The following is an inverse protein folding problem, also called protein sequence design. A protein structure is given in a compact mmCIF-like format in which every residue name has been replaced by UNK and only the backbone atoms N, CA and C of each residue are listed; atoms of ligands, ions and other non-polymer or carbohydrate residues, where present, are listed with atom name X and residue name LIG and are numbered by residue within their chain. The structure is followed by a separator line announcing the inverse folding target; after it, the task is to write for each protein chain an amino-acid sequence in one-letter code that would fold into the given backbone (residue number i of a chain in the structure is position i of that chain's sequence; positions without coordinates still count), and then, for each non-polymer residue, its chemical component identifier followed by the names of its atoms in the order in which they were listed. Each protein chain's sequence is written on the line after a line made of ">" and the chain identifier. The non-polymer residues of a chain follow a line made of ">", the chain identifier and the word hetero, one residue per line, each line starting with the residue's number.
data_IF_719621215972
#
_entry.id   IF_719621215972
#
_cell.length_a   1.000
_cell.length_b   1.000
_cell.length_c   1.000
_cell.angle_alpha   90.00
_cell.angle_beta   90.00
_cell.angle_gamma   90.00
#
_symmetry.space_group_name_H-M   'P 1'
#
loop_
_entity.id
_entity.type
_entity.pdbx_description
1 polymer ?
#
# COMPACT_ATOMS: atom_id res chain seq x y z
N UNK A 1 40.51 -78.56 -8.72
CA UNK A 1 39.20 -77.78 -9.39
C UNK A 1 39.02 -77.25 -8.30
N UNK A 2 39.29 -75.82 -7.90
CA UNK A 2 39.84 -75.10 -6.64
C UNK A 2 38.18 -73.77 -7.32
N UNK A 3 37.21 -73.75 -6.26
CA UNK A 3 36.02 -73.15 -6.31
C UNK A 3 36.76 -71.79 -5.79
N UNK A 4 36.41 -70.65 -6.16
CA UNK A 4 37.08 -69.48 -5.53
C UNK A 4 35.64 -68.98 -5.60
N UNK A 5 35.22 -68.85 -3.91
CA UNK A 5 34.38 -68.38 -3.43
C UNK A 5 34.48 -66.93 -2.99
N UNK A 6 33.86 -65.42 -4.38
CA UNK A 6 33.74 -64.37 -4.01
C UNK A 6 33.45 -64.19 -3.03
N UNK A 7 33.86 -63.30 -2.02
CA UNK A 7 33.54 -62.74 -1.17
C UNK A 7 33.02 -61.10 -1.30
N UNK A 8 31.54 -60.79 -1.82
CA UNK A 8 31.38 -60.13 -1.88
C UNK A 8 31.51 -59.46 -0.36
N UNK A 9 32.62 -58.32 -0.59
CA UNK A 9 33.21 -57.36 0.38
C UNK A 9 31.86 -56.25 0.76
N UNK A 10 31.44 -55.82 2.02
CA UNK A 10 30.82 -54.95 2.67
C UNK A 10 30.97 -53.48 1.92
N UNK A 11 31.73 -53.18 1.13
CA UNK A 11 31.68 -52.06 0.82
C UNK A 11 30.57 -51.51 -0.13
N UNK A 12 29.70 -52.28 -1.03
CA UNK A 12 28.55 -52.27 -2.03
C UNK A 12 27.42 -51.80 -0.89
N UNK A 13 27.38 -51.93 0.46
CA UNK A 13 26.36 -51.31 1.38
C UNK A 13 26.25 -49.84 1.53
N UNK A 14 27.31 -48.98 1.34
CA UNK A 14 27.41 -47.71 1.81
C UNK A 14 26.54 -46.60 0.63
N UNK A 15 26.77 -47.38 -0.85
CA UNK A 15 26.14 -46.28 -1.52
C UNK A 15 24.82 -46.22 -1.69
N UNK A 16 24.35 -47.86 -1.48
CA UNK A 16 22.46 -48.41 -0.85
C UNK A 16 22.15 -47.33 0.17
N UNK A 17 23.04 -47.39 1.52
CA UNK A 17 22.44 -46.53 2.71
C UNK A 17 22.32 -45.39 2.32
N UNK A 18 23.16 -44.70 1.87
CA UNK A 18 23.46 -43.10 1.18
C UNK A 18 21.71 -42.95 0.70
N UNK A 19 21.93 -43.97 -0.57
CA UNK A 19 20.48 -43.71 -1.51
C UNK A 19 19.22 -43.68 -0.77
N UNK A 20 19.06 -44.74 0.23
CA UNK A 20 17.97 -44.72 0.88
C UNK A 20 18.15 -43.63 1.71
N UNK A 21 18.88 -42.78 2.14
CA UNK A 21 18.95 -41.92 2.81
C UNK A 21 18.69 -40.87 2.49
N UNK A 22 18.53 -40.27 1.32
CA UNK A 22 18.64 -39.53 0.13
C UNK A 22 17.19 -39.40 -0.25
N UNK A 23 16.64 -40.51 -0.25
CA UNK A 23 15.11 -41.10 -0.76
C UNK A 23 14.19 -40.77 0.41
N UNK A 24 14.60 -41.27 1.78
CA UNK A 24 13.77 -40.70 2.63
C UNK A 24 13.91 -39.16 3.12
N UNK A 25 14.91 -38.44 3.01
CA UNK A 25 14.80 -37.17 3.15
C UNK A 25 13.48 -36.75 2.14
N UNK A 26 14.16 -36.75 0.65
CA UNK A 26 13.40 -36.36 -0.79
C UNK A 26 11.83 -36.77 -0.08
N UNK A 27 11.52 -37.59 0.04
CA UNK A 27 10.14 -37.94 0.78
C UNK A 27 9.41 -37.21 2.04
N UNK A 28 10.41 -37.07 2.96
CA UNK A 28 9.77 -36.18 4.45
C UNK A 28 9.76 -35.20 3.44
N UNK A 29 10.96 -34.49 2.66
CA UNK A 29 10.27 -33.32 1.90
C UNK A 29 9.21 -33.11 1.14
N UNK A 30 8.97 -33.96 0.54
CA UNK A 30 7.56 -33.70 -0.21
C UNK A 30 6.19 -34.12 0.13
N UNK A 31 6.28 -34.76 0.97
CA UNK A 31 5.69 -35.39 2.29
C UNK A 31 4.75 -33.58 3.65
N UNK A 32 6.37 -32.99 3.62
CA UNK A 32 5.77 -31.86 4.21
C UNK A 32 5.25 -30.72 3.48
N UNK A 33 5.30 -30.81 1.92
CA UNK A 33 5.59 -30.02 0.94
C UNK A 33 4.02 -30.20 0.45
N UNK A 34 3.48 -31.44 0.35
CA UNK A 34 2.03 -31.92 -0.08
C UNK A 34 0.75 -31.58 1.56
N UNK A 35 1.45 -31.48 2.61
CA UNK A 35 0.83 -31.21 3.81
C UNK A 35 0.78 -29.96 3.49
N UNK A 36 1.73 -28.71 3.59
CA UNK A 36 1.34 -27.16 3.43
C UNK A 36 0.52 -26.72 2.24
N UNK A 37 0.38 -27.52 1.35
CA UNK A 37 -0.58 -27.33 -0.14
C UNK A 37 -1.75 -27.89 0.33
N UNK A 38 -2.05 -28.91 0.65
CA UNK A 38 -3.18 -29.49 0.67
C UNK A 38 -4.12 -28.99 2.19
N UNK A 39 -3.32 -29.09 2.99
CA UNK A 39 -4.22 -28.90 4.31
C UNK A 39 -4.44 -27.35 4.68
N UNK A 40 -3.53 -26.36 4.10
CA UNK A 40 -3.07 -24.93 4.69
C UNK A 40 -2.98 -24.32 3.42
N UNK A 41 -3.52 -24.75 1.83
CA UNK A 41 -3.20 -23.99 1.01
C UNK A 41 -4.31 -23.26 0.31
N UNK A 42 -5.49 -23.51 1.05
CA UNK A 42 -6.39 -22.46 0.75
C UNK A 42 -6.33 -21.19 2.14
N UNK A 43 -5.93 -21.38 3.03
CA UNK A 43 -5.27 -19.96 4.39
C UNK A 43 -4.13 -19.55 3.44
N UNK A 44 -3.43 -20.43 3.24
CA UNK A 44 -2.17 -19.71 2.59
C UNK A 44 -2.22 -19.01 1.25
N UNK A 45 -3.39 -19.20 0.31
CA UNK A 45 -4.00 -18.53 -0.79
C UNK A 45 -4.95 -16.83 -0.02
N UNK A 46 -5.67 -17.10 0.28
CA UNK A 46 -6.27 -15.58 1.53
C UNK A 46 -5.45 -14.93 2.00
N UNK A 47 -4.33 -15.48 2.50
CA UNK A 47 -2.82 -14.21 3.21
C UNK A 47 -2.05 -14.03 2.15
N UNK A 48 -1.70 -14.60 0.82
CA UNK A 48 -1.17 -13.98 -0.26
C UNK A 48 -2.06 -12.93 -0.87
N UNK A 49 -3.51 -13.15 -1.11
CA UNK A 49 -4.52 -12.45 -1.63
C UNK A 49 -4.56 -11.09 -1.00
N UNK A 50 -4.39 -10.98 0.53
CA UNK A 50 -4.55 -10.03 0.79
C UNK A 50 -3.63 -9.28 1.02
N UNK A 51 -2.42 -9.74 1.18
CA UNK A 51 -1.53 -9.10 0.39
C UNK A 51 -0.77 -8.68 -0.87
N UNK A 52 -1.22 -9.04 -1.58
CA UNK A 52 -1.27 -9.06 -2.71
C UNK A 52 -2.25 -7.82 -3.63
N UNK A 53 -3.29 -7.68 -2.63
CA UNK A 53 -4.45 -6.72 -3.46
C UNK A 53 -4.87 -5.72 -2.38
N UNK A 54 -4.05 -4.79 -2.44
CA UNK A 54 -3.86 -3.25 -1.83
C UNK A 54 -4.96 -2.22 -2.41
N UNK A 55 -5.84 -2.37 -1.08
CA UNK A 55 -7.50 -2.00 -1.56
C UNK A 55 -7.00 0.47 -1.57
N UNK A 56 -6.54 0.45 -2.43
CA UNK A 56 -6.40 1.91 -2.14
C UNK A 56 -7.49 3.04 -3.21
N UNK A 57 -8.72 3.57 -1.74
CA UNK A 57 -9.59 3.66 -2.20
C UNK A 57 -9.09 5.73 -2.83
N UNK A 58 -9.93 5.62 -3.57
CA UNK A 58 -9.59 6.87 -4.14
C UNK A 58 -11.05 7.90 -4.16
N UNK A 59 -11.51 8.85 -4.36
CA UNK A 59 -12.35 9.91 -4.28
C UNK A 59 -12.88 9.76 -5.38
N UNK A 60 -14.01 9.66 -5.93
CA UNK A 60 -14.62 9.31 -7.23
C UNK A 60 -15.52 10.79 -7.87
N UNK A 61 -14.70 10.76 -9.06
CA UNK A 61 -15.27 12.18 -9.89
C UNK A 61 -16.67 12.10 -9.51
N UNK A 62 -17.22 13.40 -9.33
CA UNK A 62 -18.69 13.85 -8.97
C UNK A 62 -19.29 14.50 -10.25
N UNK A 63 -20.52 13.66 -10.61
CA UNK A 63 -21.23 15.37 -11.40
C UNK A 63 -20.90 16.25 -11.77
N UNK A 64 -21.39 16.59 -13.00
CA UNK A 64 -21.02 18.43 -13.10
C UNK A 64 -22.73 18.92 -12.52
N UNK A 65 -22.76 20.08 -12.26
CA UNK A 65 -24.10 20.17 -11.99
C UNK A 65 -24.11 21.87 -12.89
N UNK A 66 -24.89 22.04 -13.59
CA UNK A 66 -25.51 23.14 -14.66
C UNK A 66 -26.32 23.84 -14.43
N UNK A 67 -26.50 25.57 -14.84
CA UNK A 67 -27.38 25.79 -14.93
C UNK A 67 -28.60 25.85 -15.74
N UNK A 68 -29.42 26.30 -15.84
CA UNK A 68 -30.74 26.38 -17.09
C UNK A 68 -29.95 26.50 -18.67
N UNK A 69 -28.92 27.21 -18.72
CA UNK A 69 -28.05 27.85 -20.03
C UNK A 69 -26.80 27.28 -19.97
N UNK A 70 -26.75 25.55 -19.09
CA UNK A 70 -25.36 24.87 -19.52
C UNK A 70 -24.18 25.40 -18.82
N UNK A 71 -24.61 26.40 -17.86
CA UNK A 71 -23.35 27.31 -17.49
C UNK A 71 -22.96 26.39 -16.20
N UNK A 72 -21.05 26.08 -16.09
CA UNK A 72 -20.73 25.03 -14.97
C UNK A 72 -21.05 25.84 -13.58
N UNK A 73 -21.85 25.05 -12.74
CA UNK A 73 -22.00 25.73 -11.74
C UNK A 73 -21.72 25.21 -10.39
N UNK A 74 -20.96 23.62 -10.28
CA UNK A 74 -20.29 23.22 -9.61
C UNK A 74 -19.30 21.96 -10.71
N UNK A 75 -18.18 21.27 -10.50
CA UNK A 75 -17.69 20.50 -11.44
C UNK A 75 -16.53 19.84 -10.58
N UNK A 76 -15.59 19.44 -11.14
CA UNK A 76 -14.14 19.15 -10.15
C UNK A 76 -13.18 19.84 -11.05
N UNK A 77 -12.20 19.70 -9.71
CA UNK A 77 -11.07 20.13 -10.30
C UNK A 77 -9.86 18.74 -10.35
N UNK A 78 -9.08 19.11 -10.79
CA UNK A 78 -7.80 17.93 -10.90
C UNK A 78 -6.58 18.95 -9.19
N UNK A 79 -6.51 18.28 -8.49
CA UNK A 79 -5.37 18.20 -7.50
C UNK A 79 -4.17 17.66 -7.27
N UNK A 80 -3.24 17.63 -6.76
CA UNK A 80 -2.08 16.56 -6.18
C UNK A 80 -2.05 17.01 -4.82
N UNK A 81 -2.05 15.78 -3.90
CA UNK A 81 -2.05 15.39 -2.95
C UNK A 81 -0.79 14.70 -2.30
N UNK A 82 -0.08 15.11 -1.19
CA UNK A 82 1.14 14.66 -0.42
C UNK A 82 0.24 13.51 0.30
N UNK A 83 0.69 12.04 -0.11
CA UNK A 83 0.64 10.79 0.78
C UNK A 83 1.77 10.46 1.78
N UNK A 84 1.60 10.32 3.14
CA UNK A 84 2.42 9.41 3.65
C UNK A 84 2.03 7.64 3.71
N UNK A 85 2.68 6.67 3.31
CA UNK A 85 2.56 5.37 3.27
C UNK A 85 3.11 4.72 4.80
N UNK A 86 2.21 4.48 6.34
CA UNK A 86 2.67 4.85 7.19
C UNK A 86 3.80 3.41 6.92
N UNK A 87 3.20 2.13 6.53
CA UNK A 87 3.70 0.88 6.30
C UNK A 87 5.50 0.85 5.84
N UNK A 88 5.61 1.60 5.05
CA UNK A 88 7.33 2.05 4.53
C UNK A 88 7.73 3.23 5.22
N UNK A 89 7.06 3.72 5.92
CA UNK A 89 7.96 4.91 7.47
C UNK A 89 7.42 4.56 8.38
N UNK A 90 9.27 4.48 9.05
CA UNK A 90 8.94 3.96 10.92
C UNK A 90 9.08 5.78 11.10
N UNK A 91 8.96 5.73 12.68
CA UNK A 91 8.47 7.38 13.43
C UNK A 91 10.58 7.62 13.34
N UNK A 92 11.57 7.12 13.87
CA UNK A 92 12.79 7.41 13.51
C UNK A 92 13.01 7.90 12.06
N UNK A 93 12.51 7.24 10.82
CA UNK A 93 12.73 8.25 9.72
C UNK A 93 11.48 8.84 9.28
N UNK A 94 10.63 9.22 10.21
CA UNK A 94 9.87 10.45 10.21
C UNK A 94 10.53 11.35 10.59
N UNK A 95 11.14 11.57 11.94
CA UNK A 95 12.04 12.47 12.39
C UNK A 95 12.56 13.33 11.59
N UNK A 96 13.78 12.37 10.99
CA UNK A 96 14.60 13.00 10.09
C UNK A 96 14.12 13.55 8.86
N UNK A 97 12.55 13.50 8.39
CA UNK A 97 12.05 13.76 6.99
C UNK A 97 10.91 14.79 7.14
N UNK A 98 10.69 14.59 8.44
CA UNK A 98 9.76 16.32 8.68
C UNK A 98 10.47 17.46 8.72
N UNK A 99 11.30 17.47 9.28
CA UNK A 99 12.11 19.02 8.79
C UNK A 99 12.57 19.58 7.23
N UNK A 100 13.06 17.79 7.11
CA UNK A 100 13.23 18.49 5.58
C UNK A 100 11.91 19.14 4.17
N UNK A 101 10.95 18.42 4.83
CA UNK A 101 9.30 18.64 4.31
C UNK A 101 8.66 19.60 4.64
N UNK A 102 9.44 19.97 5.71
CA UNK A 102 8.64 21.65 6.21
C UNK A 102 9.02 22.82 5.38
N UNK A 103 10.75 22.27 5.29
CA UNK A 103 11.48 22.99 4.58
C UNK A 103 11.18 23.55 3.31
N UNK A 104 11.07 22.12 2.72
CA UNK A 104 10.68 21.86 0.92
C UNK A 104 9.56 22.54 0.67
N UNK A 105 8.53 22.67 1.73
CA UNK A 105 6.90 22.71 1.36
C UNK A 105 6.58 24.30 1.63
N UNK A 106 7.56 25.01 2.91
CA UNK A 106 7.45 26.31 3.49
C UNK A 106 5.95 25.80 4.30
N UNK A 107 5.86 24.73 5.11
CA UNK A 107 4.76 24.65 6.32
C UNK A 107 6.00 24.05 6.94
N UNK A 108 4.66 24.63 8.49
CA UNK A 108 5.47 24.50 10.06
C UNK A 108 5.20 22.63 9.86
N UNK A 109 6.43 22.48 10.73
CA UNK A 109 6.74 21.04 10.94
C UNK A 109 5.46 20.52 11.84
N UNK A 110 4.68 21.35 12.83
CA UNK A 110 3.76 20.95 13.60
C UNK A 110 2.63 20.87 12.87
N UNK A 111 2.53 21.26 12.12
CA UNK A 111 1.00 20.81 11.19
C UNK A 111 1.17 19.88 10.43
N UNK A 112 2.18 19.32 10.01
CA UNK A 112 2.53 17.99 9.14
C UNK A 112 2.38 16.71 10.67
N UNK A 113 3.29 16.66 11.72
CA UNK A 113 2.62 15.47 12.85
C UNK A 113 1.34 15.86 13.19
N UNK A 114 0.60 16.93 13.24
CA UNK A 114 -0.65 16.56 13.49
C UNK A 114 -1.29 16.03 12.23
N UNK A 115 -1.39 16.30 10.93
CA UNK A 115 -2.02 16.23 9.95
C UNK A 115 -1.71 14.44 9.90
N UNK A 116 -0.54 13.81 10.08
CA UNK A 116 -0.14 12.47 10.34
C UNK A 116 -0.55 11.80 11.61
N UNK A 117 -0.65 12.36 12.62
CA UNK A 117 -2.17 12.08 13.93
C UNK A 117 -2.85 11.44 13.51
N UNK A 118 -3.85 12.87 13.20
CA UNK A 118 -4.78 12.87 12.83
C UNK A 118 -5.69 11.70 11.68
N UNK A 119 -4.28 11.27 10.62
CA UNK A 119 -5.18 10.71 9.83
C UNK A 119 -4.46 9.14 10.17
N UNK A 120 -4.20 9.21 11.16
CA UNK A 120 -3.66 7.64 11.57
C UNK A 120 -5.04 6.78 11.86
N UNK A 121 -5.13 6.50 11.02
CA UNK A 121 -6.06 4.60 11.26
C UNK A 121 -5.51 3.72 10.78
N UNK A 122 -5.83 2.71 11.77
CA UNK A 122 -5.34 1.58 11.84
C UNK A 122 -5.30 0.87 10.60
N UNK A 123 -6.17 0.86 9.29
CA UNK A 123 -6.40 0.12 8.52
C UNK A 123 -6.12 0.96 7.17
N UNK A 124 -5.83 1.89 7.43
CA UNK A 124 -5.51 3.25 6.66
C UNK A 124 -4.01 2.69 5.95
N UNK A 125 -4.41 2.60 4.52
CA UNK A 125 -3.49 2.41 3.72
C UNK A 125 -2.16 3.58 3.32
N UNK A 126 -3.08 4.76 3.64
CA UNK A 126 -2.33 5.89 3.39
C UNK A 126 -3.07 7.17 3.97
N UNK A 127 -1.92 8.07 4.64
CA UNK A 127 -2.50 9.24 5.13
C UNK A 127 -2.28 10.32 4.42
N UNK A 128 -3.06 11.07 4.09
CA UNK A 128 -3.37 12.84 3.39
C UNK A 128 -2.27 13.89 4.43
N UNK A 129 -1.28 14.15 4.10
CA UNK A 129 -0.37 14.96 4.79
C UNK A 129 -0.63 16.63 3.84
N UNK A 130 -0.49 16.16 2.92
CA UNK A 130 -1.45 18.05 2.52
C UNK A 130 -2.35 18.04 1.43
N UNK A 131 -3.14 18.50 1.18
CA UNK A 131 -3.78 18.41 0.05
C UNK A 131 -3.85 19.68 -0.26
N UNK A 132 -3.98 19.68 -2.09
CA UNK A 132 -3.88 20.64 -3.23
C UNK A 132 -2.77 21.47 -2.91
N UNK A 133 -1.59 20.87 -3.82
CA UNK A 133 -0.17 20.90 -3.24
C UNK A 133 -0.38 22.13 -4.89
N UNK A 134 0.44 23.08 -4.87
CA UNK A 134 1.11 24.00 -5.64
C UNK A 134 1.87 23.67 -6.99
N UNK A 135 1.74 23.81 -8.27
CA UNK A 135 2.36 23.30 -8.95
C UNK A 135 4.16 23.05 -8.78
N UNK A 136 4.80 24.37 -8.02
CA UNK A 136 5.89 24.57 -7.25
C UNK A 136 6.48 23.56 -6.47
N UNK A 137 5.63 23.00 -5.27
CA UNK A 137 5.45 22.30 -4.62
C UNK A 137 5.94 20.69 -5.26
N UNK A 138 4.55 20.19 -6.09
CA UNK A 138 4.92 19.41 -6.78
C UNK A 138 6.11 18.79 -7.64
N UNK A 139 6.63 19.65 -8.09
CA UNK A 139 8.31 19.95 -9.00
C UNK A 139 8.76 19.56 -7.98
N UNK A 140 9.47 20.28 -6.67
CA UNK A 140 10.34 20.15 -6.11
C UNK A 140 10.02 18.93 -5.27
N UNK A 141 8.95 18.38 -4.89
CA UNK A 141 8.89 16.88 -4.31
C UNK A 141 8.61 15.83 -5.17
N UNK A 142 8.80 16.06 -6.68
CA UNK A 142 9.10 14.69 -7.64
C UNK A 142 10.40 14.96 -7.84
N UNK A 143 11.33 16.16 -7.94
CA UNK A 143 12.71 15.88 -7.60
C UNK A 143 13.41 15.51 -6.84
N UNK A 144 13.32 15.16 -5.75
CA UNK A 144 13.74 14.83 -4.10
C UNK A 144 12.98 13.28 -4.06
N UNK A 145 12.09 13.06 -5.23
CA UNK A 145 11.33 11.47 -4.65
C UNK A 145 12.34 10.45 -4.22
N UNK A 146 13.77 10.17 -4.69
CA UNK A 146 14.31 8.90 -4.39
C UNK A 146 14.74 9.57 -2.82
N UNK A 147 14.54 10.67 -2.61
CA UNK A 147 14.77 10.68 -1.09
C UNK A 147 13.95 10.80 0.00
N UNK A 148 12.94 11.13 -0.41
CA UNK A 148 11.42 10.74 0.22
C UNK A 148 10.20 9.29 0.36
N UNK A 149 11.56 8.71 0.46
CA UNK A 149 10.68 7.37 0.47
C UNK A 149 9.51 7.34 1.59
N UNK A 150 8.68 6.48 1.03
CA UNK A 150 7.42 6.48 2.08
C UNK A 150 6.80 7.65 2.40
N UNK A 151 6.83 8.28 0.65
CA UNK A 151 5.77 9.77 0.49
C UNK A 151 5.44 9.72 -1.02
N UNK A 152 4.11 9.74 -1.16
CA UNK A 152 3.99 9.61 -2.26
C UNK A 152 2.56 10.43 -3.01
N UNK A 153 3.20 11.79 -3.42
CA UNK A 153 2.30 12.85 -4.49
C UNK A 153 1.37 11.88 -5.72
N UNK A 154 0.12 12.18 -5.67
CA UNK A 154 -1.03 11.28 -6.05
C UNK A 154 -2.06 12.37 -6.78
N UNK A 155 -2.59 12.21 -7.86
CA UNK A 155 -3.36 12.95 -8.03
C UNK A 155 -4.72 12.68 -7.95
N UNK A 156 -5.61 13.44 -7.29
CA UNK A 156 -7.25 13.46 -7.22
C UNK A 156 -8.10 14.59 -7.40
N UNK A 157 -9.24 14.36 -7.26
CA UNK A 157 -10.39 15.10 -7.70
C UNK A 157 -11.08 15.61 -6.34
N UNK A 158 -10.97 17.02 -6.40
CA UNK A 158 -11.98 17.79 -5.42
C UNK A 158 -12.78 18.93 -6.21
N UNK A 159 -14.36 19.01 -5.61
CA UNK A 159 -15.29 19.29 -5.95
C UNK A 159 -14.70 21.23 -6.23
N UNK A 160 -15.03 21.68 -7.00
CA UNK A 160 -14.79 23.12 -7.57
C UNK A 160 -16.46 23.69 -7.54
N UNK A 161 -16.07 25.20 -7.06
CA UNK A 161 -17.90 25.65 -6.95
C UNK A 161 -17.49 26.88 -7.92
N UNK A 162 -17.60 27.13 -9.44
CA UNK A 162 -17.41 28.16 -10.35
C UNK A 162 -17.61 29.74 -9.41
N UNK A 163 -19.20 29.49 -8.66
CA UNK A 163 -19.33 30.99 -8.30
C UNK A 163 -19.04 31.31 -6.85
N UNK A 164 -18.14 30.59 -6.35
CA UNK A 164 -17.99 30.34 -4.53
C UNK A 164 -19.19 30.45 -4.12
N UNK A 165 -19.70 31.05 -3.06
CA UNK A 165 -20.71 31.11 -2.30
C UNK A 165 -21.90 30.95 -2.96
N UNK A 166 -21.99 31.85 -4.12
CA UNK A 166 -23.39 31.75 -4.56
C UNK A 166 -23.95 30.43 -5.06
N UNK A 167 -25.44 30.33 -4.64
CA UNK A 167 -26.15 29.22 -4.63
C UNK A 167 -26.27 28.04 -3.51
N UNK A 168 -24.79 28.06 -2.51
CA UNK A 168 -24.31 27.64 -1.64
C UNK A 168 -25.31 26.44 -1.01
N UNK A 169 -26.78 27.52 -0.62
CA UNK A 169 -28.00 26.90 0.44
C UNK A 169 -28.71 25.65 -0.75
N UNK A 170 -28.47 26.08 -2.10
CA UNK A 170 -29.19 25.37 -3.04
C UNK A 170 -28.25 23.80 -3.30
N UNK A 171 -27.02 24.35 -3.85
CA UNK A 171 -25.75 23.30 -4.18
C UNK A 171 -25.44 22.47 -3.24
N UNK A 172 -25.29 22.89 -2.04
CA UNK A 172 -24.94 22.11 -0.48
C UNK A 172 -23.77 22.50 -0.54
N UNK A 173 -23.01 21.45 0.02
CA UNK A 173 -21.33 20.94 0.32
C UNK A 173 -20.86 19.40 0.34
N UNK A 174 -20.30 18.56 0.02
CA UNK A 174 -19.60 17.25 0.25
C UNK A 174 -18.66 17.40 1.15
N UNK A 175 -18.71 16.20 1.88
CA UNK A 175 -18.25 15.81 2.80
C UNK A 175 -17.73 14.09 2.47
N UNK A 176 -16.16 14.33 3.10
CA UNK A 176 -16.17 12.28 3.02
C UNK A 176 -17.36 11.72 3.83
N UNK A 177 -18.28 10.32 4.23
CA UNK A 177 -18.67 9.77 4.68
C UNK A 177 -18.24 9.50 6.31
N UNK A 178 -18.84 9.54 7.55
CA UNK A 178 -17.93 9.38 8.22
C UNK A 178 -18.03 7.64 9.02
N UNK A 179 -17.78 7.44 9.62
CA UNK A 179 -17.53 6.11 10.47
C UNK A 179 -19.03 5.36 11.02
N UNK A 180 -19.32 6.57 11.42
CA UNK A 180 -20.53 6.08 12.09
C UNK A 180 -22.25 6.35 10.96
N UNK A 181 -21.90 6.90 9.96
CA UNK A 181 -22.70 6.75 8.20
C UNK A 181 -22.31 5.87 7.42
N UNK A 182 -21.70 5.11 7.91
CA UNK A 182 -20.85 4.23 6.91
C UNK A 182 -21.38 3.03 7.36
N UNK A 183 -22.28 2.83 8.48
CA UNK A 183 -22.73 1.26 9.84
C UNK A 183 -24.31 1.71 9.47
N UNK A 184 -25.02 2.20 8.76
CA UNK A 184 -26.10 2.34 7.49
C UNK A 184 -26.27 2.17 6.25
#
# INVERSE_FOLDING_TARGET
>A
MGRRGQRFSGMDQQPALLLIFIIALLTAMAGRLAWLQLAHGSENRVLADENRVRLVPRSPMRGRLLDRRGRLMAGNRLTYNLYLLPKELNEARWQQLQPRLANLLQIPADRLNHQRQSGLNPDGYRIELIADLKPDQVLRLKEQQANLQGLQVDQDYRRSYTYGALGAHVLGYTSPITDAEYQY
#
